data_IF_250692883331
#
_entry.id   IF_250692883331
#
_cell.length_a   1.000
_cell.length_b   1.000
_cell.length_c   1.000
_cell.angle_alpha   90.00
_cell.angle_beta   90.00
_cell.angle_gamma   90.00
#
_symmetry.space_group_name_H-M   'P 1'
#
loop_
_entity.id
_entity.type
_entity.pdbx_description
1 polymer ?
#
# COMPACT_ATOMS: atom_id res chain seq x y z
N UNK A 1 -4.76 -21.40 27.95
CA UNK A 1 -3.49 -20.95 27.16
C UNK A 1 -3.85 -19.67 28.35
N UNK A 2 -2.92 -18.71 28.95
CA UNK A 2 -3.38 -17.21 29.11
C UNK A 2 -2.54 -16.54 27.86
N UNK A 3 -3.52 -15.11 27.83
CA UNK A 3 -2.93 -14.21 26.82
C UNK A 3 -2.23 -13.60 27.49
N UNK A 4 -1.13 -13.23 27.01
CA UNK A 4 0.12 -12.25 27.18
C UNK A 4 -0.38 -10.89 27.64
N UNK A 5 0.08 -10.18 28.73
CA UNK A 5 -0.88 -8.83 29.09
C UNK A 5 -0.59 -7.83 28.70
N UNK A 6 -1.81 -7.10 28.41
CA UNK A 6 -1.69 -5.40 27.64
C UNK A 6 -0.16 -5.51 27.70
N UNK A 7 0.09 -4.99 29.01
CA UNK A 7 1.39 -4.46 28.87
C UNK A 7 2.54 -3.94 28.43
N UNK A 8 2.40 -4.93 27.18
CA UNK A 8 3.93 -5.22 26.42
C UNK A 8 3.55 -4.44 25.37
N UNK A 9 1.78 -4.55 24.94
CA UNK A 9 1.35 -3.51 23.52
C UNK A 9 1.32 -2.24 23.81
N UNK A 10 1.24 -1.52 25.14
CA UNK A 10 0.50 -0.20 25.93
C UNK A 10 2.00 0.15 25.19
N UNK A 11 3.20 -0.19 25.61
CA UNK A 11 4.83 0.25 25.67
C UNK A 11 5.30 0.24 23.58
N UNK A 12 4.89 -0.46 23.30
CA UNK A 12 5.06 -0.38 22.44
C UNK A 12 4.25 0.69 21.30
N UNK A 13 2.95 0.49 21.03
CA UNK A 13 2.24 1.85 20.76
C UNK A 13 2.89 3.26 21.06
N UNK A 14 3.19 3.39 22.65
CA UNK A 14 3.44 4.50 22.61
C UNK A 14 4.83 5.20 22.06
N UNK A 15 6.08 4.22 22.51
CA UNK A 15 7.02 4.22 21.57
C UNK A 15 7.12 4.75 20.74
N UNK A 16 6.69 3.56 19.87
CA UNK A 16 5.93 4.15 18.14
C UNK A 16 5.45 5.23 17.82
N UNK A 17 4.33 5.69 18.54
CA UNK A 17 3.63 6.60 18.94
C UNK A 17 4.66 8.11 18.50
N UNK A 18 5.29 7.53 20.01
CA UNK A 18 6.51 9.24 20.38
C UNK A 18 7.63 8.79 19.12
N UNK A 19 8.03 8.23 18.59
CA UNK A 19 8.99 7.77 17.38
C UNK A 19 7.96 9.07 16.21
N UNK A 20 7.10 8.40 15.70
CA UNK A 20 5.90 8.93 14.28
C UNK A 20 5.94 10.59 14.94
N UNK A 21 5.22 10.57 16.10
CA UNK A 21 5.15 11.60 16.63
C UNK A 21 6.48 13.17 16.40
N UNK A 22 7.82 12.83 16.57
CA UNK A 22 8.80 13.14 16.68
C UNK A 22 9.09 13.61 14.98
N UNK A 23 8.62 12.79 14.30
CA UNK A 23 9.07 13.00 12.80
C UNK A 23 7.91 13.53 12.10
N UNK A 24 6.35 13.64 12.63
CA UNK A 24 5.70 14.65 11.98
C UNK A 24 5.53 16.34 12.66
N UNK A 25 6.02 16.00 14.39
CA UNK A 25 6.42 17.30 14.43
C UNK A 25 7.68 18.28 14.09
N UNK A 26 8.34 17.80 13.12
CA UNK A 26 9.45 18.32 12.66
C UNK A 26 8.85 18.92 11.18
N UNK A 27 7.89 18.06 10.72
CA UNK A 27 7.21 19.22 9.76
C UNK A 27 6.50 20.08 10.41
N UNK A 28 6.03 20.47 11.16
CA UNK A 28 4.99 21.27 11.33
C UNK A 28 5.69 23.08 11.63
N UNK A 29 7.23 22.59 12.29
CA UNK A 29 7.97 23.89 12.39
C UNK A 29 8.27 24.47 10.79
N UNK A 30 8.08 23.98 9.69
CA UNK A 30 8.49 24.37 8.60
C UNK A 30 7.26 25.64 7.52
N UNK A 31 6.96 25.80 8.28
CA UNK A 31 5.30 26.58 7.87
C UNK A 31 5.14 27.71 7.71
N UNK A 32 5.86 28.84 8.76
CA UNK A 32 6.22 29.88 9.13
C UNK A 32 7.49 30.58 8.72
N UNK A 33 7.67 30.86 7.68
CA UNK A 33 8.92 31.74 7.02
C UNK A 33 8.55 31.92 4.99
N UNK A 34 7.90 32.63 5.34
CA UNK A 34 7.24 33.85 3.35
C UNK A 34 8.13 33.65 2.87
N UNK A 35 9.31 32.68 2.10
CA UNK A 35 10.46 33.49 1.20
C UNK A 35 10.54 32.58 0.32
N UNK A 36 10.36 32.74 -1.22
CA UNK A 36 10.23 31.99 -2.33
C UNK A 36 11.53 31.28 -2.27
N UNK A 37 12.20 29.70 -2.22
CA UNK A 37 13.08 28.76 -1.64
C UNK A 37 13.42 29.08 -2.98
N UNK A 38 14.68 28.64 -3.47
CA UNK A 38 15.68 28.93 -4.86
C UNK A 38 15.46 27.29 -4.76
N UNK A 39 15.53 26.59 -5.95
CA UNK A 39 15.87 25.35 -6.26
C UNK A 39 16.86 24.26 -5.87
N UNK A 40 18.03 24.92 -5.32
CA UNK A 40 18.84 24.91 -4.49
C UNK A 40 18.45 24.70 -3.09
N UNK A 41 17.33 24.67 -2.64
CA UNK A 41 16.83 24.87 -1.15
C UNK A 41 15.97 23.57 -0.83
N UNK A 42 15.30 23.43 -2.03
CA UNK A 42 14.69 22.19 -2.64
C UNK A 42 14.98 21.28 -2.40
N UNK A 43 16.02 20.84 -3.42
CA UNK A 43 17.14 19.81 -3.41
C UNK A 43 17.67 19.12 -2.17
N UNK A 44 18.55 20.20 -1.38
CA UNK A 44 19.18 19.78 -0.52
C UNK A 44 17.60 19.94 1.15
N UNK A 45 16.43 19.66 0.68
CA UNK A 45 15.58 19.46 1.70
C UNK A 45 15.18 17.67 1.70
N UNK A 46 14.84 17.57 0.23
CA UNK A 46 14.50 16.19 -0.51
C UNK A 46 15.61 15.04 -0.33
N UNK A 47 17.03 15.56 -0.18
CA UNK A 47 18.15 14.72 0.15
C UNK A 47 18.00 14.86 1.32
N UNK A 48 17.25 15.79 2.65
CA UNK A 48 17.46 15.24 3.89
C UNK A 48 16.27 14.34 4.17
N UNK A 49 15.05 14.82 3.70
CA UNK A 49 14.01 13.94 4.02
C UNK A 49 14.34 12.59 3.71
N UNK A 50 14.88 11.95 2.34
CA UNK A 50 15.17 10.47 1.79
C UNK A 50 16.58 10.38 3.03
N UNK A 51 17.35 10.83 3.37
CA UNK A 51 18.12 10.12 4.44
C UNK A 51 17.86 9.90 5.77
N UNK A 52 16.49 11.08 6.12
CA UNK A 52 15.91 10.97 7.62
C UNK A 52 14.75 9.82 7.37
N UNK A 53 14.56 9.47 6.29
CA UNK A 53 13.36 8.06 5.83
C UNK A 53 14.70 6.55 5.56
N UNK A 54 15.73 6.73 5.29
CA UNK A 54 16.47 5.71 5.22
C UNK A 54 16.98 4.93 6.82
N UNK A 55 17.22 6.28 7.44
CA UNK A 55 17.75 6.34 8.72
C UNK A 55 16.13 5.12 9.64
N UNK A 56 15.03 5.95 9.62
CA UNK A 56 14.26 5.15 10.05
C UNK A 56 14.01 3.69 9.39
N UNK A 57 14.51 3.66 8.25
CA UNK A 57 13.89 2.41 8.13
C UNK A 57 14.64 1.41 8.28
N UNK A 58 15.91 2.06 8.11
CA UNK A 58 17.24 1.07 9.37
C UNK A 58 17.04 0.57 10.88
N UNK A 59 16.63 1.56 11.46
CA UNK A 59 15.60 1.49 12.86
C UNK A 59 14.39 0.62 12.89
N UNK A 60 13.66 0.91 12.47
CA UNK A 60 12.60 -0.08 12.19
C UNK A 60 12.67 -1.29 11.47
N UNK A 61 13.54 -1.46 10.83
CA UNK A 61 14.25 -3.34 10.56
C UNK A 61 14.93 -3.56 11.61
N UNK A 62 15.96 -3.29 12.19
CA UNK A 62 16.16 -3.90 13.79
C UNK A 62 15.46 -4.10 14.89
N UNK A 63 14.21 -2.97 14.95
CA UNK A 63 13.09 -3.02 15.96
C UNK A 63 12.67 -4.35 15.57
N UNK A 64 11.94 -4.46 14.39
CA UNK A 64 10.95 -5.65 14.15
C UNK A 64 11.55 -6.93 14.63
N UNK A 65 12.76 -7.20 13.85
CA UNK A 65 14.13 -8.13 13.82
C UNK A 65 13.93 -8.90 15.26
N UNK A 66 14.61 -8.04 16.13
CA UNK A 66 14.90 -8.21 17.68
C UNK A 66 13.10 -8.64 18.30
N UNK A 67 12.47 -7.65 17.75
CA UNK A 67 10.78 -8.18 18.17
C UNK A 67 9.67 -9.30 17.14
N UNK A 68 10.26 -10.51 16.81
CA UNK A 68 10.06 -11.33 15.31
C UNK A 68 9.06 -12.00 16.21
N UNK A 69 9.44 -12.75 17.30
CA UNK A 69 8.40 -13.94 17.98
C UNK A 69 7.13 -12.97 18.38
N UNK A 70 6.94 -11.44 18.40
CA UNK A 70 6.10 -11.01 19.27
C UNK A 70 4.97 -10.32 17.84
N UNK A 71 5.77 -10.20 16.68
CA UNK A 71 5.10 -10.28 14.70
C UNK A 71 4.47 -11.41 14.75
N UNK A 72 5.47 -12.43 14.84
CA UNK A 72 4.49 -14.16 14.41
C UNK A 72 3.37 -14.37 15.86
N UNK A 73 2.92 -13.73 16.79
CA UNK A 73 2.35 -13.92 17.37
C UNK A 73 0.87 -13.83 17.22
N UNK A 74 0.94 -12.70 15.92
CA UNK A 74 -0.64 -11.78 15.40
C UNK A 74 -1.09 -12.15 14.08
N UNK A 75 -1.99 -12.52 14.34
CA UNK A 75 -2.98 -12.77 13.17
C UNK A 75 -2.72 -11.63 11.61
N UNK A 76 -2.25 -12.51 10.64
CA UNK A 76 -1.69 -11.34 9.31
C UNK A 76 -3.05 -10.97 8.81
N UNK A 77 -3.02 -9.66 8.84
CA UNK A 77 -4.49 -8.82 7.97
C UNK A 77 -4.31 -9.66 6.31
N UNK A 78 -3.14 -10.11 5.80
CA UNK A 78 -3.36 -10.36 4.21
C UNK A 78 -1.96 -11.32 4.53
N UNK A 79 -2.51 -12.67 3.80
CA UNK A 79 -1.53 -13.62 3.05
C UNK A 79 -1.69 -14.07 2.24
N UNK A 80 -0.53 -14.36 1.24
CA UNK A 80 -0.73 -14.81 0.24
C UNK A 80 0.96 -15.58 -0.05
N UNK A 81 -0.32 -17.03 -0.59
CA UNK A 81 0.97 -18.27 -0.83
C UNK A 81 1.31 -18.64 -2.75
N UNK A 82 2.64 -18.81 -2.66
CA UNK A 82 3.34 -19.21 -3.99
C UNK A 82 3.04 -20.33 -3.87
N UNK A 83 3.27 -21.02 -5.34
CA UNK A 83 2.83 -22.58 -5.85
C UNK A 83 3.80 -22.96 -5.04
N UNK A 84 5.47 -22.62 -4.91
CA UNK A 84 6.41 -23.29 -4.04
C UNK A 84 6.16 -23.57 -2.66
N UNK A 85 5.31 -23.05 -2.03
CA UNK A 85 4.56 -23.25 -0.41
C UNK A 85 5.54 -22.01 0.19
N UNK A 86 6.11 -20.83 -0.51
CA UNK A 86 6.43 -19.55 0.46
C UNK A 86 5.11 -18.95 0.50
N UNK A 87 5.70 -17.92 1.81
CA UNK A 87 3.97 -16.90 2.08
C UNK A 87 4.80 -15.62 2.13
N UNK A 88 3.71 -14.56 1.75
CA UNK A 88 4.03 -13.23 2.11
C UNK A 88 3.04 -12.83 3.19
N UNK A 89 3.00 -12.87 4.33
CA UNK A 89 2.41 -12.16 4.86
C UNK A 89 2.27 -10.42 5.38
N UNK A 90 1.62 -9.62 4.94
CA UNK A 90 1.00 -8.06 5.45
C UNK A 90 0.70 -7.98 6.89
N UNK A 91 0.87 -7.51 7.69
CA UNK A 91 0.81 -7.39 9.14
C UNK A 91 0.59 -5.75 9.54
N UNK A 92 -0.68 -5.10 10.03
CA UNK A 92 -0.42 -3.91 10.66
C UNK A 92 0.05 -3.75 11.98
N UNK A 93 1.57 -2.27 12.21
CA UNK A 93 1.88 -2.17 12.95
C UNK A 93 1.61 -1.11 13.60
N UNK A 94 1.11 -0.09 13.09
CA UNK A 94 0.02 0.68 13.92
C UNK A 94 -1.41 0.88 13.21
N UNK A 95 -1.89 2.01 13.86
CA UNK A 95 -3.47 2.43 13.66
C UNK A 95 -3.60 4.21 14.04
N UNK A 96 -3.27 4.59 12.87
CA UNK A 96 -3.37 6.16 13.18
C UNK A 96 -4.56 6.97 12.41
N UNK A 97 -5.65 7.19 13.47
CA UNK A 97 -6.55 8.19 12.76
C UNK A 97 -7.19 7.86 12.12
N UNK A 98 -7.23 6.37 12.35
CA UNK A 98 -8.00 5.15 11.40
C UNK A 98 -7.57 4.74 10.41
N UNK A 99 -6.57 5.03 10.16
CA UNK A 99 -6.06 4.21 8.89
C UNK A 99 -4.58 2.91 9.65
N UNK A 100 -4.35 2.42 8.65
CA UNK A 100 -2.81 1.78 9.02
C UNK A 100 -1.83 1.60 8.54
N UNK A 101 -0.68 1.27 9.23
CA UNK A 101 0.78 1.08 8.55
C UNK A 101 0.97 -0.42 8.56
N UNK A 102 1.81 -0.74 7.83
CA UNK A 102 1.66 -2.42 7.79
C UNK A 102 3.77 -2.70 7.43
N UNK A 103 4.01 -3.89 7.51
CA UNK A 103 5.16 -4.51 7.92
C UNK A 103 4.95 -5.81 6.58
N UNK A 104 6.20 -6.00 5.41
CA UNK A 104 5.71 -7.12 4.72
C UNK A 104 6.46 -8.28 5.21
N UNK A 105 6.10 -9.63 5.61
CA UNK A 105 7.00 -10.43 6.22
C UNK A 105 7.19 -11.54 5.54
N UNK A 106 7.99 -12.27 4.75
CA UNK A 106 8.49 -13.22 4.34
C UNK A 106 8.82 -14.67 5.36
N UNK A 107 7.92 -15.83 4.53
CA UNK A 107 7.96 -17.05 5.26
C UNK A 107 8.37 -18.27 4.15
N UNK A 108 9.50 -18.76 4.60
CA UNK A 108 9.96 -20.36 4.13
C UNK A 108 8.77 -21.08 3.80
N UNK A 109 8.90 -22.16 2.67
CA UNK A 109 8.37 -22.94 2.27
C UNK A 109 8.19 -24.14 3.62
N UNK A 110 8.94 -24.27 4.43
CA UNK A 110 9.45 -25.07 5.67
C UNK A 110 8.70 -24.59 6.89
N UNK A 111 7.68 -23.27 7.26
CA UNK A 111 6.84 -22.55 7.43
C UNK A 111 7.65 -21.75 8.89
N UNK A 112 9.10 -22.55 9.23
CA UNK A 112 9.89 -22.15 10.84
C UNK A 112 10.91 -21.18 9.73
N UNK A 113 11.41 -20.68 8.95
CA UNK A 113 11.96 -19.59 8.56
C UNK A 113 11.04 -18.44 8.72
N UNK A 114 10.83 -17.51 9.31
CA UNK A 114 10.09 -16.00 8.95
C UNK A 114 11.03 -15.01 8.95
N UNK A 115 11.05 -13.95 8.26
CA UNK A 115 12.36 -12.42 8.38
C UNK A 115 10.97 -11.41 7.45
N UNK A 116 11.58 -10.06 8.01
CA UNK A 116 10.87 -9.68 7.80
C UNK A 116 11.71 -8.68 6.61
N UNK A 117 10.45 -9.00 5.16
CA UNK A 117 10.91 -8.76 3.89
C UNK A 117 11.04 -7.17 4.00
N UNK A 118 9.55 -6.36 4.00
CA UNK A 118 9.98 -4.94 3.95
C UNK A 118 9.57 -4.28 5.04
N UNK A 119 9.98 -3.13 5.85
CA UNK A 119 9.18 -2.76 7.06
C UNK A 119 8.07 -1.37 6.80
N UNK A 120 8.38 -1.16 5.23
CA UNK A 120 7.39 -0.03 5.49
C UNK A 120 7.11 -0.26 3.51
N UNK A 121 5.98 -1.22 3.23
CA UNK A 121 5.96 -1.28 1.81
C UNK A 121 4.84 -1.20 1.31
N UNK A 122 4.52 0.41 1.80
CA UNK A 122 3.57 1.10 0.91
C UNK A 122 4.36 2.84 1.32
N UNK A 123 5.26 2.92 1.85
CA UNK A 123 6.14 4.11 1.77
C UNK A 123 5.51 5.17 2.64
N UNK A 124 5.02 5.04 3.24
CA UNK A 124 4.62 5.57 4.58
C UNK A 124 3.04 5.98 4.44
N UNK A 125 2.52 5.62 2.99
CA UNK A 125 1.44 5.94 2.90
C UNK A 125 0.04 4.33 3.83
N UNK A 126 -0.74 5.48 4.23
CA UNK A 126 -1.39 4.53 5.35
C UNK A 126 -2.60 3.98 4.08
N UNK A 127 -3.49 2.96 5.00
CA UNK A 127 -4.80 2.95 4.31
C UNK A 127 -5.26 1.49 4.62
N UNK A 128 -6.22 0.79 4.60
CA UNK A 128 -6.79 -0.58 4.31
C UNK A 128 -6.19 -1.34 3.21
N UNK A 129 -5.15 -2.56 3.34
CA UNK A 129 -4.86 -3.67 2.59
C UNK A 129 -6.52 -4.44 1.86
N UNK A 130 -6.56 -4.03 0.78
CA UNK A 130 -7.69 -5.20 0.48
C UNK A 130 -7.33 -6.09 -0.42
N UNK A 131 -6.25 -6.33 -0.88
CA UNK A 131 -5.76 -7.83 -1.79
C UNK A 131 -4.37 -7.17 -1.97
N UNK A 132 -3.55 -8.60 -2.13
CA UNK A 132 -2.03 -8.29 -2.88
C UNK A 132 -2.17 -10.02 -3.06
N UNK A 133 -1.36 -10.32 -4.57
CA UNK A 133 -0.78 -10.89 -5.14
C UNK A 133 0.38 -11.05 -5.77
N UNK A 134 1.49 -12.07 -6.16
CA UNK A 134 2.30 -12.10 -6.82
C UNK A 134 1.98 -12.82 -7.91
N UNK A 135 2.67 -12.32 -9.22
CA UNK A 135 2.40 -13.31 -10.52
C UNK A 135 3.70 -14.09 -10.67
N UNK A 136 4.83 -13.86 -10.10
CA UNK A 136 6.09 -15.05 -9.86
C UNK A 136 6.81 -14.07 -8.94
N UNK A 137 7.85 -14.74 -8.65
CA UNK A 137 8.57 -14.63 -7.33
C UNK A 137 9.10 -13.39 -6.83
N UNK A 138 9.47 -12.32 -7.96
CA UNK A 138 9.59 -11.10 -8.25
C UNK A 138 8.51 -10.11 -8.52
N UNK A 139 7.42 -9.82 -9.29
CA UNK A 139 6.42 -9.32 -9.34
C UNK A 139 4.97 -9.73 -8.45
N UNK A 140 4.63 -8.46 -7.65
CA UNK A 140 3.50 -8.55 -6.70
C UNK A 140 2.81 -6.97 -7.28
N UNK A 141 1.61 -7.20 -6.37
CA UNK A 141 0.59 -5.95 -6.18
C UNK A 141 0.18 -5.86 -5.18
N UNK A 142 0.13 -5.11 -4.87
CA UNK A 142 -1.16 -4.60 -3.82
C UNK A 142 -1.88 -3.71 -3.57
N UNK A 143 -3.56 -3.49 -3.37
CA UNK A 143 -3.76 -2.77 -3.11
C UNK A 143 -4.35 -2.06 -1.65
N UNK A 144 -3.90 -0.85 -1.78
CA UNK A 144 -4.43 0.54 -0.29
C UNK A 144 -5.10 1.19 -0.30
N UNK A 145 -6.66 0.78 -0.06
CA UNK A 145 -7.71 1.20 0.19
C UNK A 145 -7.62 2.69 1.36
N UNK A 146 -8.23 4.34 0.83
CA UNK A 146 -8.40 5.41 1.41
C UNK A 146 -9.79 5.64 1.34
N UNK A 147 -9.74 6.92 2.24
CA UNK A 147 -10.71 7.41 2.30
C UNK A 147 -12.18 6.69 2.48
N UNK A 148 -12.14 5.78 3.31
CA UNK A 148 -12.98 5.06 3.55
C UNK A 148 -13.58 3.91 2.82
N UNK A 149 -12.84 3.38 1.90
CA UNK A 149 -12.58 2.99 -0.05
C UNK A 149 -13.25 3.89 -0.97
N UNK A 150 -13.22 5.16 -0.88
CA UNK A 150 -13.99 5.70 -2.11
C UNK A 150 -12.72 5.69 -3.09
N UNK A 151 -11.26 5.50 -2.89
CA UNK A 151 -9.99 5.15 -4.01
C UNK A 151 -9.24 3.88 -2.90
N UNK A 152 -9.03 3.40 -4.25
CA UNK A 152 -8.14 2.34 -3.80
C UNK A 152 -6.90 2.15 -4.60
N UNK A 153 -5.49 2.49 -4.03
CA UNK A 153 -4.05 3.02 -5.00
C UNK A 153 -3.59 1.34 -5.27
N UNK A 154 -2.85 1.26 -6.34
CA UNK A 154 -2.53 0.54 -6.74
C UNK A 154 -0.72 -0.03 -6.61
N UNK A 155 -0.71 -0.68 -5.54
CA UNK A 155 1.31 -0.74 -5.61
C UNK A 155 1.71 -1.35 -6.41
N UNK A 156 3.13 -1.82 -6.66
CA UNK A 156 4.02 -2.91 -7.40
C UNK A 156 4.93 -3.41 -6.89
N UNK A 157 5.74 -4.19 -6.92
CA UNK A 157 6.90 -4.85 -6.46
C UNK A 157 7.47 -5.32 -7.91
N UNK A 158 8.89 -5.19 -7.80
CA UNK A 158 9.20 -6.24 -9.13
C UNK A 158 10.67 -6.89 -8.48
N UNK A 159 10.63 -6.74 -7.33
CA UNK A 159 11.87 -7.67 -6.21
C UNK A 159 11.15 -8.45 -5.14
N UNK A 160 10.06 -9.01 -5.72
CA UNK A 160 9.90 -9.73 -4.64
C UNK A 160 9.00 -9.26 -3.39
N UNK A 161 8.74 -8.33 -3.26
CA UNK A 161 8.67 -7.58 -1.86
C UNK A 161 9.57 -6.63 -1.10
N UNK A 162 10.14 -6.62 -1.34
CA UNK A 162 11.88 -5.68 -0.89
C UNK A 162 11.32 -4.30 -0.86
N UNK A 163 10.96 -3.78 -2.30
CA UNK A 163 10.28 -2.62 -2.45
C UNK A 163 8.90 -2.66 -3.48
N UNK A 164 8.17 -1.18 -2.93
CA UNK A 164 6.99 -1.10 -3.51
C UNK A 164 6.62 0.10 -3.94
N UNK A 165 5.79 0.73 -5.70
CA UNK A 165 6.07 1.66 -5.82
C UNK A 165 4.75 1.83 -6.31
N UNK A 166 3.77 3.15 -6.37
CA UNK A 166 2.08 3.46 -6.31
C UNK A 166 2.70 3.48 -7.77
N UNK A 167 1.62 2.66 -8.66
CA UNK A 167 1.19 2.66 -9.74
C UNK A 167 -0.34 3.64 -10.17
N UNK A 168 -0.60 4.38 -11.49
CA UNK A 168 -0.97 4.90 -11.80
C UNK A 168 -1.98 4.36 -13.05
N UNK A 169 -2.78 4.58 -13.73
CA UNK A 169 -3.82 4.29 -14.43
C UNK A 169 -4.48 5.40 -15.31
N UNK A 170 -4.46 5.12 -16.64
CA UNK A 170 -4.73 6.65 -17.72
C UNK A 170 -6.21 6.95 -16.66
N UNK A 171 -6.92 8.06 -16.77
CA UNK A 171 -8.17 8.07 -15.85
C UNK A 171 -9.04 7.95 -17.19
N UNK A 172 -10.27 7.71 -16.85
CA UNK A 172 -11.16 7.62 -18.10
C UNK A 172 -12.23 8.32 -18.05
N UNK A 173 -12.75 9.49 -18.89
CA UNK A 173 -14.00 10.17 -18.55
C UNK A 173 -15.06 9.32 -19.17
N UNK A 174 -16.03 9.82 -18.33
CA UNK A 174 -17.46 9.40 -18.50
C UNK A 174 -18.55 10.71 -18.51
N UNK A 175 -19.73 10.20 -18.71
CA UNK A 175 -20.66 11.12 -18.63
C UNK A 175 -21.85 10.71 -17.84
N UNK A 176 -22.27 11.55 -16.77
CA UNK A 176 -23.36 11.20 -16.02
C UNK A 176 -24.63 11.31 -17.01
N UNK A 177 -25.66 11.13 -16.36
CA UNK A 177 -27.30 10.83 -17.06
C UNK A 177 -27.87 12.57 -16.77
N UNK A 178 -26.87 13.60 -16.33
CA UNK A 178 -27.14 15.35 -16.41
C UNK A 178 -26.43 15.45 -17.46
N UNK A 179 -25.44 14.64 -18.13
CA UNK A 179 -24.20 15.14 -19.04
C UNK A 179 -22.80 15.79 -18.63
N UNK A 180 -23.13 15.60 -17.04
CA UNK A 180 -21.57 16.36 -16.10
C UNK A 180 -20.62 15.13 -16.43
N UNK A 181 -19.29 15.73 -16.83
CA UNK A 181 -18.01 14.44 -16.82
C UNK A 181 -17.37 14.24 -15.37
N UNK A 182 -17.10 12.85 -15.67
CA UNK A 182 -16.54 12.33 -13.98
C UNK A 182 -15.55 11.30 -14.92
N UNK A 183 -14.81 11.07 -14.01
CA UNK A 183 -13.83 9.87 -13.79
C UNK A 183 -13.93 9.06 -12.79
N UNK A 184 -15.05 8.22 -12.94
CA UNK A 184 -15.30 7.44 -11.48
C UNK A 184 -14.72 6.07 -11.20
N UNK A 185 -13.64 5.73 -12.12
CA UNK A 185 -12.74 4.92 -11.84
C UNK A 185 -11.28 4.92 -11.35
N UNK A 186 -11.53 4.77 -9.73
CA UNK A 186 -10.17 5.13 -9.30
C UNK A 186 -10.10 4.05 -7.92
N UNK A 187 -10.93 2.69 -8.00
CA UNK A 187 -10.41 1.71 -6.64
C UNK A 187 -10.09 0.92 -7.91
N UNK A 188 -8.52 0.13 -7.23
CA UNK A 188 -8.07 -0.75 -8.08
C UNK A 188 -8.53 -1.93 -7.30
N UNK A 189 -9.25 -3.07 -8.10
CA UNK A 189 -10.49 -4.30 -7.32
C UNK A 189 -9.76 -5.71 -7.65
N UNK A 190 -9.28 -5.88 -8.71
CA UNK A 190 -8.12 -7.12 -8.64
C UNK A 190 -7.62 -6.65 -10.13
N UNK A 191 -6.30 -7.31 -9.88
CA UNK A 191 -5.55 -8.04 -10.54
C UNK A 191 -5.39 -9.41 -11.56
N UNK A 192 -5.38 -9.94 -12.78
CA UNK A 192 -5.34 -11.06 -13.20
C UNK A 192 -4.06 -11.53 -14.28
N UNK A 193 -3.51 -11.98 -14.54
CA UNK A 193 -2.53 -12.78 -15.34
C UNK A 193 -3.14 -13.62 -16.26
N UNK A 194 -2.99 -13.40 -17.68
CA UNK A 194 -3.29 -14.07 -18.45
C UNK A 194 -2.67 -13.86 -19.82
N UNK A 195 -1.88 -15.10 -20.41
CA UNK A 195 -1.11 -15.02 -21.60
C UNK A 195 0.25 -14.30 -21.79
N UNK A 196 1.22 -13.53 -20.54
CA UNK A 196 1.74 -12.88 -20.25
C UNK A 196 1.65 -11.24 -20.33
N UNK A 197 0.11 -11.32 -20.04
CA UNK A 197 -0.11 -9.89 -19.97
C UNK A 197 -1.49 -9.90 -18.19
N UNK A 198 -1.08 -8.99 -18.11
CA UNK A 198 -2.15 -8.55 -16.65
C UNK A 198 -3.27 -7.51 -16.98
N UNK A 199 -4.45 -8.11 -16.62
CA UNK A 199 -5.44 -7.73 -16.49
C UNK A 199 -5.81 -6.67 -15.32
N UNK A 200 -5.82 -5.06 -15.16
CA UNK A 200 -6.70 -4.73 -13.99
C UNK A 200 -7.87 -4.04 -13.77
N UNK A 201 -8.81 -4.90 -13.59
CA UNK A 201 -10.22 -4.00 -13.08
C UNK A 201 -10.32 -3.16 -12.04
N UNK A 202 -10.55 -2.36 -12.39
CA UNK A 202 -11.46 -0.83 -11.21
C UNK A 202 -12.70 -0.54 -11.30
N UNK A 203 -12.61 -0.39 -9.78
CA UNK A 203 -13.99 -0.03 -9.64
C UNK A 203 -14.31 1.46 -9.35
N UNK A 204 -15.51 1.83 -8.87
CA UNK A 204 -15.72 3.26 -8.52
C UNK A 204 -15.64 2.97 -6.64
N UNK A 205 -15.21 2.52 -6.12
CA UNK A 205 -14.89 2.03 -4.46
C UNK A 205 -16.72 2.81 -3.98
N UNK A 206 -16.54 3.30 -3.43
CA UNK A 206 -17.70 3.80 -2.16
C UNK A 206 -18.61 4.67 -2.70
N UNK A 207 -18.12 5.25 -3.96
CA UNK A 207 -18.97 6.46 -4.68
C UNK A 207 -20.24 5.50 -5.29
N UNK A 208 -19.89 4.97 -6.30
CA UNK A 208 -21.01 4.09 -7.25
C UNK A 208 -21.52 4.71 -8.44
N UNK A 209 -21.44 6.73 -8.53
CA UNK A 209 -21.93 6.78 -9.41
C UNK A 209 -22.34 7.35 -10.94
N UNK A 210 -21.52 6.12 -11.66
CA UNK A 210 -21.63 6.14 -12.84
C UNK A 210 -22.07 4.30 -13.00
N UNK A 211 -23.33 4.46 -13.54
CA UNK A 211 -24.15 3.23 -13.59
C UNK A 211 -24.75 2.81 -15.31
N UNK A 212 -25.11 1.89 -15.39
CA UNK A 212 -25.15 1.30 -16.67
C UNK A 212 -27.13 1.36 -16.09
N UNK A 213 -27.67 1.51 -17.30
CA UNK A 213 -29.75 1.90 -17.96
C UNK A 213 -30.25 0.70 -16.70
N UNK A 214 -29.37 -0.30 -16.29
CA UNK A 214 -29.93 -0.83 -15.27
C UNK A 214 -30.04 -0.90 -13.48
N UNK A 215 -28.75 0.35 -13.93
CA UNK A 215 -28.77 0.84 -11.59
C UNK A 215 -27.64 0.30 -11.63
N UNK A 216 -26.82 -0.96 -12.65
CA UNK A 216 -25.66 -1.60 -12.36
C UNK A 216 -24.50 -0.62 -12.82
N UNK A 217 -23.15 -0.46 -11.53
CA UNK A 217 -22.16 0.22 -11.13
C UNK A 217 -21.39 -0.28 -12.38
N UNK A 218 -20.34 0.90 -12.75
CA UNK A 218 -19.32 0.26 -14.20
C UNK A 218 -18.13 -0.49 -13.91
N UNK A 219 -17.63 -0.83 -14.40
CA UNK A 219 -16.40 -1.24 -13.75
C UNK A 219 -15.04 -0.98 -15.03
N UNK A 220 -14.03 -0.24 -14.97
CA UNK A 220 -13.13 -0.28 -15.94
C UNK A 220 -11.93 -1.46 -16.04
N UNK A 221 -11.96 -2.02 -17.50
CA UNK A 221 -10.88 -3.11 -17.37
C UNK A 221 -9.73 -2.62 -17.99
N UNK A 222 -8.55 -2.38 -17.72
CA UNK A 222 -7.26 -2.06 -18.03
C UNK A 222 -6.26 -3.24 -18.20
N UNK A 223 -5.11 -2.94 -19.59
CA UNK A 223 -4.31 -4.41 -19.73
C UNK A 223 -2.66 -3.46 -19.44
N UNK A 224 -2.42 -4.19 -19.27
CA UNK A 224 -0.44 -4.27 -19.10
C UNK A 224 -0.01 -5.20 -19.83
N UNK A 225 1.42 -4.73 -20.78
CA UNK A 225 2.18 -5.55 -21.48
C UNK A 225 3.61 -5.61 -21.01
N UNK A 226 3.78 -4.86 -20.05
CA UNK A 226 4.94 -4.67 -19.78
C UNK A 226 5.49 -4.12 -17.95
N UNK A 227 4.63 -5.70 -17.54
CA UNK A 227 4.66 -6.08 -16.34
C UNK A 227 4.13 -4.96 -15.24
N UNK A 228 3.33 -4.39 -15.58
CA UNK A 228 2.40 -3.47 -15.06
C UNK A 228 2.93 -2.08 -14.88
N UNK A 229 4.07 -1.68 -15.48
CA UNK A 229 4.50 -0.11 -15.62
C UNK A 229 3.92 0.81 -16.17
N UNK A 230 2.67 0.20 -17.27
CA UNK A 230 2.15 1.38 -17.78
C UNK A 230 0.72 0.08 -18.27
N UNK A 231 -0.60 1.33 -18.01
CA UNK A 231 -1.53 0.48 -18.38
C UNK A 231 -2.17 0.83 -19.27
N UNK A 232 -3.28 0.35 -20.48
CA UNK A 232 -4.23 0.74 -21.06
C UNK A 232 -5.52 0.36 -21.43
N UNK A 233 -6.68 1.78 -21.53
CA UNK A 233 -8.09 0.93 -21.05
C UNK A 233 -8.30 0.25 -22.43
N UNK A 234 -9.01 -0.91 -21.80
CA UNK A 234 -9.59 -1.66 -22.91
C UNK A 234 -11.05 -1.71 -22.84
N UNK A 235 -11.81 -2.00 -22.12
CA UNK A 235 -13.55 -1.23 -22.33
C UNK A 235 -14.09 -1.32 -20.31
N UNK A 236 -15.48 -0.73 -20.83
CA UNK A 236 -16.21 -0.69 -19.42
C UNK A 236 -16.88 -2.20 -19.58
N UNK A 237 -17.02 -2.68 -18.22
CA UNK A 237 -17.92 -4.12 -17.59
C UNK A 237 -18.73 -3.84 -16.70
N UNK A 238 -19.17 -5.09 -16.38
CA UNK A 238 -20.18 -4.90 -14.46
C UNK A 238 -19.77 -5.91 -14.01
#
# INVERSE_FOLDING_TARGET
>A
MQRPSADIWENFEEELYDFISRIAGSQTDAEDSGTASSGTDMEALEARMEKEHQEWLEESREYIEENMDSCLKREADMVFRLEDGREYRMLVTDYVMGDCFYILLGVEADGASVFLLNPDPFNQDMGYIKWMTFVNEDLGFACLSRDAGESGDLYRTADGGESFERIEWPQVEAALEDGSPVCPFDFAEKLAEQDGKLYLTVNQGATKVYQNQNGVSLKALFVSKDQGESWSFVEETV
#
